data_IF_363097965618
#
_entry.id   IF_363097965618
#
_cell.length_a   1.000
_cell.length_b   1.000
_cell.length_c   1.000
_cell.angle_alpha   90.00
_cell.angle_beta   90.00
_cell.angle_gamma   90.00
#
_symmetry.space_group_name_H-M   'P 1'
#
loop_
_entity.id
_entity.type
_entity.pdbx_description
1 polymer ?
#
# COMPACT_ATOMS: atom_id res chain seq x y z
N UNK A 1 1.02 -24.32 -6.32
CA UNK A 1 1.48 -24.44 -5.15
C UNK A 1 0.87 -23.64 -4.21
N UNK A 2 -0.05 -24.05 -3.35
CA UNK A 2 -0.61 -23.37 -2.27
C UNK A 2 -0.38 -22.84 -1.27
N UNK A 3 -0.30 -21.11 -0.88
CA UNK A 3 0.18 -20.30 -0.28
C UNK A 3 -0.83 -20.17 0.81
N UNK A 4 -0.30 -20.31 2.21
CA UNK A 4 -1.24 -19.63 3.41
C UNK A 4 -0.37 -18.49 3.66
N UNK A 5 -1.48 -16.83 3.68
CA UNK A 5 -1.59 -15.74 4.71
C UNK A 5 -1.82 -16.40 5.64
N UNK A 6 -0.87 -15.74 7.32
CA UNK A 6 -1.30 -16.28 8.40
C UNK A 6 -1.36 -14.22 8.83
N UNK A 7 -2.92 -13.94 9.25
CA UNK A 7 -3.05 -12.57 9.67
C UNK A 7 -3.14 -13.05 10.95
N UNK A 8 -2.54 -13.07 12.29
CA UNK A 8 -2.73 -12.92 13.51
C UNK A 8 -3.17 -12.04 13.70
N UNK A 9 -4.94 -11.72 14.28
CA UNK A 9 -5.57 -10.68 15.04
C UNK A 9 -5.85 -11.29 16.52
N UNK A 10 -5.36 -9.97 17.26
CA UNK A 10 -4.86 -10.87 18.88
C UNK A 10 -6.26 -9.33 19.17
N UNK A 11 -7.66 -10.48 19.44
CA UNK A 11 -8.80 -10.19 20.57
C UNK A 11 -9.56 -11.66 20.51
N UNK A 12 -9.48 -11.99 22.11
CA UNK A 12 -9.65 -12.65 22.95
C UNK A 12 -10.51 -14.38 22.46
N UNK A 13 -9.69 -15.00 22.87
CA UNK A 13 -9.91 -15.99 23.77
C UNK A 13 -11.18 -17.10 23.80
N UNK A 14 -11.43 -16.81 21.83
CA UNK A 14 -12.25 -18.36 21.39
C UNK A 14 -12.38 -18.33 20.37
N UNK A 15 -11.71 -20.26 20.10
CA UNK A 15 -11.10 -20.67 18.52
C UNK A 15 -12.55 -20.43 18.09
N UNK A 16 -12.64 -19.86 16.73
CA UNK A 16 -12.57 -19.88 15.28
C UNK A 16 -11.69 -19.36 14.18
N UNK A 17 -10.82 -20.03 13.35
CA UNK A 17 -9.90 -19.66 12.48
C UNK A 17 -10.55 -19.66 11.44
N UNK A 18 -10.91 -19.00 10.85
CA UNK A 18 -11.80 -18.75 9.66
C UNK A 18 -10.35 -18.02 8.65
N UNK A 19 -10.18 -19.42 7.90
CA UNK A 19 -8.76 -19.35 6.93
C UNK A 19 -10.07 -18.89 5.74
N UNK A 20 -9.56 -17.73 5.64
CA UNK A 20 -10.71 -17.55 3.44
C UNK A 20 -9.44 -18.08 2.86
N UNK A 21 -9.91 -18.54 2.03
CA UNK A 21 -9.35 -18.90 0.75
C UNK A 21 -8.83 -18.21 -0.17
N UNK A 22 -7.63 -17.75 -0.08
CA UNK A 22 -7.29 -16.80 -1.47
C UNK A 22 -7.36 -17.90 -2.96
N UNK A 23 -8.55 -17.66 -4.00
CA UNK A 23 -8.45 -18.05 -4.57
C UNK A 23 -7.20 -17.44 -6.00
N UNK A 24 -5.98 -18.23 -6.22
CA UNK A 24 -5.67 -17.41 -7.47
C UNK A 24 -6.58 -17.54 -8.65
N UNK A 25 -7.05 -16.40 -9.05
CA UNK A 25 -7.55 -16.68 -9.95
C UNK A 25 -6.17 -16.31 -11.37
N UNK A 26 -5.93 -17.54 -11.80
CA UNK A 26 -5.40 -17.83 -12.52
C UNK A 26 -5.46 -16.47 -14.04
N UNK A 27 -5.20 -15.60 -14.06
CA UNK A 27 -4.45 -14.83 -14.87
C UNK A 27 -3.21 -15.24 -15.72
N UNK A 28 -3.15 -16.29 -16.70
CA UNK A 28 -2.83 -16.22 -17.84
C UNK A 28 -2.33 -15.47 -18.46
N UNK A 29 -1.21 -15.14 -19.15
CA UNK A 29 -0.99 -14.23 -20.00
C UNK A 29 -0.41 -12.51 -20.27
N UNK A 30 0.20 -12.40 -19.20
CA UNK A 30 1.45 -10.84 -19.69
C UNK A 30 2.41 -10.80 -18.40
N UNK A 31 3.55 -11.42 -18.85
CA UNK A 31 4.56 -11.08 -17.79
C UNK A 31 5.11 -10.40 -18.72
N UNK A 32 5.42 -8.63 -18.36
CA UNK A 32 6.31 -8.03 -19.29
C UNK A 32 6.92 -8.48 -18.06
N UNK A 33 8.18 -8.69 -18.13
CA UNK A 33 9.59 -9.36 -17.20
C UNK A 33 9.94 -8.20 -17.53
N UNK A 34 9.82 -6.84 -15.72
CA UNK A 34 10.71 -5.82 -15.29
C UNK A 34 11.99 -6.60 -14.66
N UNK A 35 13.13 -6.24 -15.32
CA UNK A 35 13.95 -6.65 -14.86
C UNK A 35 14.93 -6.26 -13.85
N UNK A 36 15.34 -6.89 -12.77
CA UNK A 36 15.86 -6.92 -11.50
C UNK A 36 17.10 -5.58 -11.85
N UNK A 37 17.69 -5.19 -12.85
CA UNK A 37 18.41 -3.92 -13.24
C UNK A 37 17.22 -2.99 -13.06
N UNK A 38 16.21 -2.90 -13.89
CA UNK A 38 15.35 -1.64 -13.57
C UNK A 38 15.24 -1.45 -12.41
N UNK A 39 14.10 -2.29 -12.07
CA UNK A 39 13.86 -2.51 -10.47
C UNK A 39 14.62 -1.95 -9.10
N UNK A 40 15.89 -2.22 -9.44
CA UNK A 40 17.41 -1.78 -8.80
C UNK A 40 17.46 -0.44 -8.72
N UNK A 41 17.47 -0.07 -10.26
CA UNK A 41 17.17 1.24 -10.87
C UNK A 41 16.34 2.09 -10.31
N UNK A 42 15.34 1.87 -10.22
CA UNK A 42 14.30 2.19 -9.62
C UNK A 42 14.19 2.45 -7.77
N UNK A 43 14.56 1.75 -6.89
CA UNK A 43 15.39 1.30 -5.70
C UNK A 43 16.13 2.84 -5.52
N UNK A 44 16.76 2.54 -5.81
CA UNK A 44 18.24 3.52 -6.00
C UNK A 44 17.73 5.55 -6.02
N UNK A 45 16.73 5.24 -6.91
CA UNK A 45 15.78 6.69 -7.11
C UNK A 45 15.28 6.80 -5.64
N UNK A 46 14.48 5.54 -5.79
CA UNK A 46 13.63 6.15 -4.37
C UNK A 46 14.58 6.36 -3.03
N UNK A 47 15.25 5.61 -3.26
CA UNK A 47 16.44 6.11 -1.85
C UNK A 47 17.12 7.50 -1.82
N UNK A 48 17.42 8.37 -3.50
CA UNK A 48 18.53 9.10 -3.02
C UNK A 48 16.87 10.39 -2.64
N UNK A 49 15.98 9.93 -3.48
CA UNK A 49 14.92 11.28 -3.64
C UNK A 49 14.21 11.40 -1.84
N UNK A 50 14.35 10.13 -1.28
CA UNK A 50 13.88 10.65 0.18
C UNK A 50 15.27 10.67 1.12
N UNK A 51 15.92 10.36 0.58
CA UNK A 51 17.83 10.74 1.24
C UNK A 51 17.53 9.80 2.59
N UNK A 52 17.27 8.69 2.19
CA UNK A 52 17.53 7.54 3.06
C UNK A 52 18.48 6.68 3.18
N UNK A 53 19.10 6.95 4.40
CA UNK A 53 20.64 6.28 4.43
C UNK A 53 20.90 4.76 4.09
N UNK A 54 21.93 4.53 3.74
CA UNK A 54 22.47 2.99 3.23
C UNK A 54 22.08 2.61 4.04
N UNK A 55 22.09 2.02 5.73
CA UNK A 55 21.80 0.85 6.87
C UNK A 55 20.14 0.94 6.89
N UNK A 56 19.12 1.88 6.62
CA UNK A 56 18.21 1.57 6.56
C UNK A 56 17.72 0.96 4.80
N UNK A 57 18.25 1.42 4.29
CA UNK A 57 18.05 1.13 2.40
C UNK A 57 18.33 -0.88 2.25
N UNK A 58 19.33 -0.92 3.35
CA UNK A 58 19.79 -2.87 2.79
C UNK A 58 18.39 -3.10 3.76
N UNK A 59 17.76 -2.58 4.89
CA UNK A 59 16.76 -3.28 5.58
C UNK A 59 15.45 -3.37 4.53
N UNK A 60 15.14 -2.23 3.91
CA UNK A 60 14.14 -2.05 3.07
C UNK A 60 13.96 -2.93 2.00
N UNK A 61 15.46 -3.28 1.66
CA UNK A 61 15.65 -4.36 0.41
C UNK A 61 15.35 -5.83 0.55
N UNK A 62 15.67 -6.07 2.37
CA UNK A 62 15.19 -7.32 2.65
C UNK A 62 13.39 -7.62 2.60
N UNK A 63 12.90 -6.82 2.11
CA UNK A 63 11.34 -7.27 1.98
C UNK A 63 11.41 -7.74 0.26
N UNK A 64 12.10 -7.76 -0.84
CA UNK A 64 12.54 -8.20 -2.20
C UNK A 64 11.87 -9.27 -2.20
N UNK A 65 10.79 -9.97 -3.12
CA UNK A 65 10.25 -11.08 -3.04
C UNK A 65 8.73 -11.25 -2.47
N UNK A 66 8.72 -10.24 -0.79
CA UNK A 66 7.33 -10.88 -0.49
C UNK A 66 6.61 -9.87 -1.49
N UNK A 67 5.36 -10.66 -0.71
CA UNK A 67 3.76 -9.96 -1.49
C UNK A 67 3.75 -8.70 -0.42
N UNK A 68 3.15 -7.76 -0.60
CA UNK A 68 2.94 -6.38 -0.16
C UNK A 68 1.61 -6.08 -0.61
N UNK A 69 1.02 -6.08 0.88
CA UNK A 69 -0.83 -5.79 0.83
C UNK A 69 -0.63 -4.92 1.69
N UNK A 70 -1.70 -3.46 1.39
CA UNK A 70 -2.24 -2.58 1.91
C UNK A 70 -3.56 -2.68 2.58
N UNK A 71 -4.19 -2.54 3.69
CA UNK A 71 -5.22 -2.10 3.99
C UNK A 71 -5.32 -0.65 4.79
N UNK A 72 -6.26 0.10 4.09
CA UNK A 72 -6.40 1.21 4.02
C UNK A 72 -7.88 1.20 4.59
N UNK A 73 -7.96 2.08 5.74
CA UNK A 73 -9.18 2.80 6.65
C UNK A 73 -9.68 4.06 5.68
N UNK A 74 -11.10 4.01 5.82
CA UNK A 74 -12.12 4.63 4.69
C UNK A 74 -13.12 4.80 5.47
N UNK A 75 -13.11 4.49 6.79
CA UNK A 75 -14.26 5.31 7.29
C UNK A 75 -15.06 7.16 7.43
N UNK A 76 -15.54 7.23 7.52
CA UNK A 76 -16.11 8.83 7.96
C UNK A 76 -15.10 9.45 8.53
N UNK A 77 -14.57 9.01 9.55
CA UNK A 77 -14.06 9.18 10.43
C UNK A 77 -12.13 9.76 10.18
N UNK A 78 -11.95 9.53 8.59
CA UNK A 78 -10.83 9.87 7.91
C UNK A 78 -11.50 11.36 7.28
N UNK A 79 -12.09 11.63 7.20
CA UNK A 79 -12.54 13.22 7.17
C UNK A 79 -12.24 14.00 8.45
N UNK A 80 -11.67 13.69 9.45
CA UNK A 80 -11.15 14.61 10.35
C UNK A 80 -9.93 16.03 9.82
N UNK A 81 -9.95 17.06 9.93
CA UNK A 81 -9.05 17.96 9.79
C UNK A 81 -7.79 17.59 11.09
N UNK A 82 -6.84 17.58 10.01
CA UNK A 82 -4.93 17.48 11.63
C UNK A 82 -5.09 19.26 11.51
N UNK A 83 -4.38 19.39 12.94
CA UNK A 83 -4.52 20.81 13.23
C UNK A 83 -2.82 21.62 12.19
N UNK A 84 -2.52 21.25 11.62
CA UNK A 84 -1.11 21.28 10.49
C UNK A 84 -1.75 22.42 9.42
N UNK A 85 -1.97 23.24 9.29
CA UNK A 85 -2.82 24.45 8.81
C UNK A 85 -1.32 24.80 7.82
N UNK A 86 -0.95 24.99 6.48
CA UNK A 86 0.24 25.25 6.01
C UNK A 86 0.21 26.84 5.93
N UNK A 87 -0.77 27.59 5.58
CA UNK A 87 -1.03 29.07 5.90
C UNK A 87 -2.71 29.24 6.24
N UNK A 88 -2.98 30.54 6.22
CA UNK A 88 -3.86 30.78 7.07
C UNK A 88 -5.55 30.71 5.68
N UNK A 89 -5.02 30.45 4.89
CA UNK A 89 -5.62 30.20 3.06
C UNK A 89 -5.90 28.54 2.66
N UNK A 90 -5.31 27.79 3.69
CA UNK A 90 -4.96 26.39 2.82
C UNK A 90 -6.18 25.98 3.56
N UNK A 91 -6.65 24.73 2.95
CA UNK A 91 -7.45 24.16 3.61
C UNK A 91 -6.68 22.57 4.56
N UNK A 92 -6.97 22.74 6.00
CA UNK A 92 -6.60 21.64 6.95
C UNK A 92 -6.47 20.39 6.07
N UNK A 93 -5.39 19.85 5.96
CA UNK A 93 -5.38 18.01 5.79
C UNK A 93 -5.96 17.34 5.61
N UNK A 94 -6.88 16.68 5.86
CA UNK A 94 -7.28 15.48 6.18
C UNK A 94 -6.28 14.29 6.86
N UNK A 95 -7.26 13.32 7.71
CA UNK A 95 -6.24 11.89 7.49
C UNK A 95 -6.12 11.21 6.64
N UNK A 96 -7.39 11.51 5.93
CA UNK A 96 -7.92 10.90 4.30
C UNK A 96 -6.41 11.54 3.42
N UNK A 97 -6.02 12.89 3.14
CA UNK A 97 -5.27 12.97 2.62
C UNK A 97 -3.75 13.04 3.11
N UNK A 98 -3.08 12.51 4.74
CA UNK A 98 -2.38 12.12 5.44
C UNK A 98 -2.24 10.58 4.65
N UNK A 99 -3.50 9.57 5.05
CA UNK A 99 -2.95 8.67 4.36
C UNK A 99 -2.76 8.27 2.84
N UNK A 100 -3.20 9.51 1.81
CA UNK A 100 -3.18 8.98 0.73
C UNK A 100 -1.61 9.20 0.49
N UNK A 101 -1.06 10.25 0.98
CA UNK A 101 0.59 10.60 1.25
C UNK A 101 1.64 9.68 1.20
N UNK A 102 0.80 8.72 2.49
CA UNK A 102 1.58 7.69 2.76
C UNK A 102 1.62 6.63 1.86
N UNK A 103 0.45 5.78 2.03
CA UNK A 103 0.44 4.84 0.58
C UNK A 103 0.92 5.39 -0.50
N UNK A 104 0.85 6.34 -0.74
CA UNK A 104 1.47 6.79 -2.49
C UNK A 104 3.19 6.48 -2.14
N UNK A 105 3.40 6.61 -0.74
CA UNK A 105 5.30 6.95 -1.26
C UNK A 105 5.72 5.26 -0.73
N UNK A 106 4.74 4.44 -0.02
CA UNK A 106 4.89 2.90 0.14
C UNK A 106 4.70 2.25 -0.87
N UNK A 107 3.70 2.84 -1.58
CA UNK A 107 3.79 1.96 -2.78
C UNK A 107 4.84 2.13 -4.06
N UNK A 108 4.96 3.75 -4.00
CA UNK A 108 5.93 3.90 -4.61
C UNK A 108 7.36 2.88 -4.28
N UNK A 109 7.79 2.84 -3.24
CA UNK A 109 8.97 2.15 -2.47
C UNK A 109 8.53 0.65 -3.01
N UNK A 110 7.05 -0.27 -2.42
CA UNK A 110 6.93 -1.57 -2.60
C UNK A 110 7.07 -1.96 -3.96
N UNK A 111 6.71 -0.91 -5.07
CA UNK A 111 6.60 -1.28 -6.93
C UNK A 111 8.21 -1.68 -7.30
N UNK A 112 9.28 -1.26 -6.10
CA UNK A 112 10.83 -1.57 -7.07
C UNK A 112 11.53 -2.83 -5.85
N UNK A 113 10.37 -3.59 -5.48
CA UNK A 113 11.09 -4.89 -4.53
C UNK A 113 10.26 -5.36 -5.30
N UNK A 114 8.85 -5.40 -5.57
CA UNK A 114 7.99 -6.42 -6.39
C UNK A 114 7.59 -5.98 -7.53
N UNK A 115 7.68 -7.14 -9.01
CA UNK A 115 7.64 -6.52 -10.12
C UNK A 115 5.90 -6.75 -11.14
N UNK A 116 5.09 -7.78 -9.18
CA UNK A 116 3.94 -7.52 -9.73
C UNK A 116 3.06 -6.74 -9.59
N UNK A 117 3.85 -6.00 -8.54
CA UNK A 117 3.02 -4.42 -7.68
C UNK A 117 2.33 -5.05 -6.44
N UNK A 118 1.40 -4.24 -6.12
CA UNK A 118 0.93 -4.54 -4.43
C UNK A 118 -0.33 -4.02 -4.33
N UNK A 119 -1.10 -4.58 -3.76
CA UNK A 119 -2.26 -4.90 -3.47
C UNK A 119 -3.20 -4.05 -2.38
N UNK A 120 -4.26 -2.93 -2.57
CA UNK A 120 -4.66 -1.94 -1.84
C UNK A 120 -5.71 -2.56 -1.77
N UNK A 121 -6.08 -2.82 -0.50
CA UNK A 121 -7.73 -3.14 0.16
C UNK A 121 -8.27 -1.61 0.60
N UNK A 122 -9.29 -1.41 0.48
CA UNK A 122 -9.82 -0.35 1.61
C UNK A 122 -11.08 -1.24 2.56
N UNK A 123 -11.33 -0.48 3.86
CA UNK A 123 -12.43 -1.09 4.70
C UNK A 123 -13.30 -1.17 3.93
N UNK A 124 -14.18 -0.08 3.50
CA UNK A 124 -15.50 0.08 2.79
C UNK A 124 -15.72 0.19 1.36
N UNK A 125 -14.97 -0.16 0.67
CA UNK A 125 -14.15 -0.09 -0.62
C UNK A 125 -13.92 -1.56 -1.65
N UNK A 126 -14.24 -1.48 -2.73
CA UNK A 126 -13.14 -2.23 -3.46
C UNK A 126 -12.02 -2.53 -3.78
N UNK A 127 -11.04 -3.80 -3.55
CA UNK A 127 -9.82 -3.44 -3.88
C UNK A 127 -9.10 -2.87 -4.73
N UNK A 128 -7.89 -2.33 -5.03
CA UNK A 128 -7.34 -2.42 -6.20
C UNK A 128 -5.93 -2.88 -6.27
N UNK A 129 -5.53 -3.98 -7.12
CA UNK A 129 -4.58 -4.85 -7.41
C UNK A 129 -3.45 -4.60 -8.21
N UNK A 130 -2.45 -5.35 -8.17
CA UNK A 130 -1.34 -4.99 -8.90
C UNK A 130 -1.14 -3.47 -9.57
N UNK A 131 -1.26 -2.73 -8.19
CA UNK A 131 -0.45 -1.02 -8.31
C UNK A 131 1.07 -1.01 -8.59
N UNK A 132 1.79 -0.54 -9.36
CA UNK A 132 2.82 -0.45 -9.77
C UNK A 132 3.61 1.18 -9.37
N UNK A 133 2.69 2.10 -9.09
CA UNK A 133 2.70 3.44 -8.93
C UNK A 133 1.93 4.42 -8.04
N UNK A 134 1.84 5.09 -7.35
CA UNK A 134 1.23 6.03 -6.64
C UNK A 134 -0.21 6.89 -7.56
N UNK A 135 0.54 7.10 -8.74
CA UNK A 135 -0.54 7.49 -9.76
C UNK A 135 -1.41 6.89 -9.86
N UNK A 136 -1.29 5.45 -9.94
CA UNK A 136 -2.18 4.80 -9.96
C UNK A 136 -3.59 4.92 -8.86
N UNK A 137 -2.93 5.37 -7.76
CA UNK A 137 -4.08 5.36 -6.53
C UNK A 137 -4.87 6.64 -6.63
N UNK A 138 -4.51 7.99 -7.49
CA UNK A 138 -5.40 8.98 -7.48
C UNK A 138 -6.72 9.03 -7.92
N UNK A 139 -7.61 8.28 -8.73
CA UNK A 139 -8.94 7.81 -8.89
C UNK A 139 -9.45 6.94 -7.51
N UNK A 140 -8.73 6.05 -6.79
CA UNK A 140 -9.59 5.81 -5.45
C UNK A 140 -9.29 6.81 -3.97
N UNK A 141 -8.35 7.57 -4.06
CA UNK A 141 -8.36 8.69 -3.60
C UNK A 141 -9.20 10.00 -3.48
N UNK A 142 -9.60 9.87 -4.83
CA UNK A 142 -10.84 11.25 -5.57
C UNK A 142 -11.55 11.20 -4.93
N UNK A 143 -12.37 9.98 -4.51
CA UNK A 143 -13.47 9.57 -3.61
C UNK A 143 -13.50 9.94 -2.13
N UNK A 144 -13.68 10.85 -1.45
CA UNK A 144 -13.65 10.72 -0.04
C UNK A 144 -14.25 9.21 0.66
N UNK A 145 -13.53 9.16 2.04
CA UNK A 145 -14.07 8.14 2.48
C UNK A 145 -15.16 8.02 3.31
N UNK A 146 -16.22 7.59 2.91
CA UNK A 146 -17.79 7.73 3.87
C UNK A 146 -17.73 6.03 4.26
N UNK A 147 -17.35 5.70 4.97
CA UNK A 147 -17.29 4.54 5.56
C UNK A 147 -18.15 4.13 7.17
N UNK A 148 -18.81 3.83 7.26
CA UNK A 148 -19.86 3.34 8.52
C UNK A 148 -19.07 2.38 9.32
N UNK A 149 -17.94 2.97 10.27
CA UNK A 149 -17.25 1.53 11.48
C UNK A 149 -17.60 2.44 12.98
#
# INVERSE_FOLDING_TARGET
>A
MSRKACIETARDSTNFVNCYNYHSVQDDNRQHIVSDEELNAKFQQFIRRYEINNAFAEKLRSLKGYEIVFICDDSASMNTELSDVSGPYDRAPTRWDELKRTVSIVVDLASTLDPDGVDVYFLNREPIYHVRSSDELEIMFALPPEGIL
#
